data_IF_542668997683
#
_entry.id   IF_542668997683
#
_cell.length_a   1.000
_cell.length_b   1.000
_cell.length_c   1.000
_cell.angle_alpha   90.00
_cell.angle_beta   90.00
_cell.angle_gamma   90.00
#
_symmetry.space_group_name_H-M   'P 1'
#
loop_
_entity.id
_entity.type
_entity.pdbx_description
1 polymer ?
#
# COMPACT_ATOMS: atom_id res chain seq x y z
N UNK A 1 -7.32 -7.76 17.26
CA UNK A 1 -5.73 -7.47 17.31
C UNK A 1 -5.83 -7.89 15.86
N UNK A 2 -5.39 -7.22 14.86
CA UNK A 2 -4.65 -7.08 13.66
C UNK A 2 -3.34 -8.14 13.39
N UNK A 3 -3.44 -8.93 13.05
CA UNK A 3 -1.68 -9.66 12.97
C UNK A 3 -1.39 -9.06 12.37
N UNK A 4 0.18 -9.42 12.83
CA UNK A 4 1.47 -8.84 12.70
C UNK A 4 1.47 -8.86 10.70
N UNK A 5 2.09 -7.79 10.35
CA UNK A 5 2.50 -8.10 8.73
C UNK A 5 3.53 -8.95 8.59
N UNK A 6 3.31 -9.70 7.67
CA UNK A 6 4.65 -10.59 6.92
C UNK A 6 5.94 -9.94 6.68
N UNK A 7 6.51 -10.05 6.17
CA UNK A 7 7.99 -9.28 5.86
C UNK A 7 7.65 -8.79 4.50
N UNK A 8 6.95 -9.41 3.26
CA UNK A 8 6.62 -8.90 1.80
C UNK A 8 5.17 -7.94 1.96
N UNK A 9 4.57 -8.32 2.71
CA UNK A 9 3.37 -7.29 3.13
C UNK A 9 4.62 -6.14 4.03
N UNK A 10 4.92 -6.13 4.60
CA UNK A 10 5.45 -4.66 5.28
C UNK A 10 6.87 -4.55 3.90
N UNK A 11 7.15 -4.69 2.85
CA UNK A 11 8.01 -4.19 1.78
C UNK A 11 6.87 -3.89 0.89
N UNK A 12 5.96 -4.44 0.78
CA UNK A 12 4.81 -3.79 -0.34
C UNK A 12 4.34 -2.40 0.32
N UNK A 13 3.90 -2.28 1.86
CA UNK A 13 3.60 -1.17 1.91
C UNK A 13 4.43 0.36 2.12
N UNK A 14 6.08 -0.59 2.39
CA UNK A 14 6.91 0.68 2.47
C UNK A 14 7.30 1.13 1.26
N UNK A 15 7.17 0.02 0.25
CA UNK A 15 7.42 0.87 -1.38
C UNK A 15 6.20 1.52 -2.00
N UNK A 16 5.02 1.28 -1.60
CA UNK A 16 3.62 1.90 -1.76
C UNK A 16 4.14 3.41 -1.12
N UNK A 17 4.53 3.60 -0.60
CA UNK A 17 5.05 4.96 0.48
C UNK A 17 5.88 5.62 0.47
N UNK A 18 6.82 5.21 -0.36
CA UNK A 18 7.77 5.68 -0.64
C UNK A 18 9.18 5.79 0.75
N UNK A 19 8.71 4.62 1.71
CA UNK A 19 9.86 4.58 3.25
C UNK A 19 10.75 3.90 2.55
N UNK A 20 11.21 3.32 1.71
CA UNK A 20 12.19 2.01 1.37
C UNK A 20 13.55 3.45 0.76
N UNK A 21 14.27 2.77 0.21
CA UNK A 21 15.55 3.29 -0.44
C UNK A 21 15.38 5.23 -0.84
N UNK A 22 14.26 6.01 -1.42
CA UNK A 22 14.34 6.50 -1.48
C UNK A 22 12.69 6.99 -1.25
N UNK A 23 13.07 8.16 0.22
CA UNK A 23 12.23 8.57 0.94
C UNK A 23 11.46 9.15 0.41
N UNK A 24 10.39 9.55 -0.37
CA UNK A 24 9.47 10.04 -1.06
C UNK A 24 8.28 10.50 -0.35
N UNK A 25 7.95 11.91 0.54
CA UNK A 25 7.13 11.95 1.69
C UNK A 25 5.64 11.89 1.39
N UNK A 26 5.41 11.95 0.00
CA UNK A 26 4.07 12.24 -0.99
C UNK A 26 3.74 10.68 -1.54
N UNK A 27 4.52 10.10 -1.62
CA UNK A 27 4.42 8.37 -2.48
C UNK A 27 3.43 7.91 -1.79
N UNK A 28 2.27 7.53 -2.33
CA UNK A 28 0.69 6.93 -1.56
C UNK A 28 0.60 5.81 -3.07
N UNK A 29 0.90 4.99 -3.64
CA UNK A 29 0.20 4.44 -4.96
C UNK A 29 1.13 3.54 -5.31
N UNK A 30 0.71 2.09 -5.70
CA UNK A 30 1.33 0.90 -5.99
C UNK A 30 0.32 0.69 -7.44
N UNK A 31 1.39 0.68 -8.15
CA UNK A 31 0.52 -0.42 -9.37
C UNK A 31 0.92 -2.09 -9.31
N UNK A 32 -0.05 -2.94 -9.67
CA UNK A 32 -0.04 -3.90 -9.85
C UNK A 32 -0.90 -5.01 -11.01
N UNK A 33 0.12 -5.91 -11.24
CA UNK A 33 -0.66 -6.37 -12.32
C UNK A 33 -1.63 -7.46 -11.73
N UNK A 34 -2.89 -7.52 -12.17
CA UNK A 34 -4.29 -8.51 -11.46
C UNK A 34 -3.49 -9.67 -11.33
N UNK A 35 -3.63 -10.07 -10.14
CA UNK A 35 -3.19 -11.76 -9.56
C UNK A 35 -1.73 -12.38 -9.78
N UNK A 36 -1.13 -11.10 -9.46
CA UNK A 36 0.74 -11.01 -9.66
C UNK A 36 0.79 -11.36 -7.76
N UNK A 37 1.85 -11.87 -7.22
CA UNK A 37 1.95 -12.10 -5.89
C UNK A 37 1.80 -10.36 -4.94
N UNK A 38 2.59 -9.42 -6.02
CA UNK A 38 2.04 -8.38 -4.97
C UNK A 38 0.69 -7.99 -5.15
N UNK A 39 -0.10 -8.10 -6.00
CA UNK A 39 -1.61 -7.57 -6.38
C UNK A 39 -2.37 -8.70 -4.90
N UNK A 40 -2.01 -10.19 -5.02
CA UNK A 40 -2.73 -10.82 -3.89
C UNK A 40 -2.58 -9.93 -2.36
N UNK A 41 -1.47 -9.78 -2.22
CA UNK A 41 -0.75 -8.98 -0.88
C UNK A 41 -2.08 -7.91 -1.09
N UNK A 42 -2.13 -6.93 -1.64
CA UNK A 42 -2.73 -5.95 -1.76
C UNK A 42 -4.60 -6.29 -1.10
N UNK A 43 -4.39 -7.46 -1.77
CA UNK A 43 -5.88 -7.60 -1.98
C UNK A 43 -6.82 -8.16 -0.28
N UNK A 44 -5.18 -8.97 0.04
CA UNK A 44 -5.79 -9.74 1.50
C UNK A 44 -5.43 -8.24 2.55
N UNK A 45 -4.42 -7.11 2.40
CA UNK A 45 -4.42 -5.99 2.98
C UNK A 45 -5.46 -5.06 3.31
N UNK A 46 -6.33 -5.32 1.71
CA UNK A 46 -7.09 -4.69 2.14
C UNK A 46 -8.59 -5.13 2.86
N UNK A 47 -9.12 -6.34 2.50
CA UNK A 47 -9.31 -7.28 3.54
C UNK A 47 -9.31 -6.89 4.95
N UNK A 48 -7.93 -6.40 5.30
CA UNK A 48 -7.89 -5.99 6.67
C UNK A 48 -7.85 -4.57 6.89
N UNK A 49 -8.49 -3.53 5.95
CA UNK A 49 -8.32 -2.40 5.90
C UNK A 49 -7.19 -1.12 5.95
N UNK A 50 -6.02 -2.32 5.75
CA UNK A 50 -4.63 -1.66 5.79
C UNK A 50 -4.20 -1.01 4.11
N UNK A 51 -5.20 -1.39 2.93
CA UNK A 51 -5.05 -1.21 1.71
C UNK A 51 -6.19 -0.64 1.27
N UNK A 52 -6.40 0.12 -0.01
CA UNK A 52 -7.40 0.15 -0.45
C UNK A 52 -7.19 0.08 -2.27
N UNK A 53 -7.91 -0.38 -3.36
CA UNK A 53 -8.11 -0.33 -4.30
C UNK A 53 -8.81 1.16 -4.82
N UNK A 54 -7.69 2.00 -5.49
CA UNK A 54 -8.24 3.12 -6.42
C UNK A 54 -9.04 2.60 -7.49
N UNK A 55 -8.39 1.83 -8.31
CA UNK A 55 -8.29 1.62 -9.78
C UNK A 55 -8.44 0.42 -10.26
N UNK A 56 -9.24 -0.19 -11.18
CA UNK A 56 -8.69 -1.54 -11.44
C UNK A 56 -8.23 -1.60 -12.90
N UNK A 57 -8.28 -2.31 -13.80
CA UNK A 57 -7.81 -1.97 -15.13
C UNK A 57 -8.32 -1.48 -16.03
N UNK A 58 -7.42 -0.52 -16.67
CA UNK A 58 -8.57 0.32 -17.85
C UNK A 58 -7.43 0.73 -18.84
N UNK A 59 -8.01 0.18 -19.96
CA UNK A 59 -7.63 0.20 -21.75
C UNK A 59 -6.10 -0.11 -21.18
N UNK A 60 -5.21 1.35 -21.23
CA UNK A 60 -3.80 1.77 -21.76
C UNK A 60 -3.37 1.92 -20.03
N UNK A 61 -4.27 0.98 -18.91
CA UNK A 61 -3.09 0.72 -17.78
C UNK A 61 -3.81 -0.26 -17.23
N UNK A 62 -3.01 -1.52 -17.67
CA UNK A 62 -3.21 -2.57 -17.58
C UNK A 62 -3.61 -2.99 -15.77
N UNK A 63 -2.68 -2.15 -14.91
CA UNK A 63 -2.54 -2.33 -13.27
C UNK A 63 -3.37 -2.09 -12.50
N UNK A 64 -3.82 -2.70 -11.99
CA UNK A 64 -4.70 -2.35 -10.68
C UNK A 64 -3.90 -1.19 -9.59
N UNK A 65 -4.49 -0.06 -9.34
CA UNK A 65 -3.95 1.45 -8.69
C UNK A 65 -4.74 0.88 -7.15
N UNK A 66 -3.11 0.82 -6.32
CA UNK A 66 -3.33 0.80 -4.81
C UNK A 66 -3.35 1.76 -4.19
N UNK A 67 -3.71 2.04 -2.98
CA UNK A 67 -3.38 3.08 -2.02
C UNK A 67 -3.36 2.54 -0.42
N UNK A 68 -2.37 2.67 0.66
CA UNK A 68 -2.25 2.28 1.34
C UNK A 68 -3.31 3.24 2.72
N UNK A 69 -3.54 2.34 3.59
CA UNK A 69 -4.80 3.56 4.57
C UNK A 69 -3.55 4.00 5.75
N UNK A 70 -4.40 5.15 6.23
CA UNK A 70 -3.73 5.45 7.32
C UNK A 70 -3.18 4.14 8.40
N UNK A 71 -3.96 3.48 8.88
CA UNK A 71 -3.76 2.36 9.19
C UNK A 71 -2.56 1.24 8.66
N UNK A 72 -2.35 1.11 7.73
CA UNK A 72 -1.47 0.08 6.66
C UNK A 72 -0.39 0.94 6.87
N UNK A 73 -0.16 2.68 6.97
CA UNK A 73 0.77 3.07 7.01
C UNK A 73 1.36 2.89 8.53
N UNK A 74 0.65 3.20 9.38
CA UNK A 74 1.27 3.06 10.98
C UNK A 74 1.53 1.83 11.10
N UNK A 75 0.82 0.50 10.11
CA UNK A 75 1.34 -0.44 10.87
C UNK A 75 2.65 -0.76 9.67
N UNK A 76 2.98 -0.26 8.45
CA UNK A 76 4.19 -0.12 8.33
C UNK A 76 5.65 0.60 8.68
N UNK A 77 5.07 1.10 9.50
CA UNK A 77 6.16 1.77 10.46
C UNK A 77 6.56 3.59 10.16
N UNK A 78 5.24 4.15 9.36
CA UNK A 78 5.47 5.31 8.92
C UNK A 78 5.36 6.16 9.98
N UNK A 79 6.03 7.14 10.59
CA UNK A 79 5.29 8.40 11.75
C UNK A 79 4.47 8.99 11.37
N UNK A 80 4.00 9.58 12.46
CA UNK A 80 2.49 9.79 12.60
C UNK A 80 2.05 11.40 11.81
N UNK A 81 3.55 11.47 11.54
CA UNK A 81 3.11 13.29 10.31
C UNK A 81 2.92 12.68 8.64
N UNK A 82 3.72 11.58 8.60
CA UNK A 82 3.48 10.80 7.44
C UNK A 82 2.36 10.28 7.24
N UNK A 83 1.79 9.33 8.13
CA UNK A 83 0.67 8.61 7.95
C UNK A 83 -0.71 9.31 7.93
N UNK A 84 -0.44 10.55 8.65
CA UNK A 84 -1.59 11.79 8.29
C UNK A 84 -1.94 12.66 6.95
N UNK A 85 -0.58 12.56 6.45
CA UNK A 85 -0.40 13.38 5.08
C UNK A 85 -1.11 12.23 4.13
N UNK A 86 -0.94 10.81 4.28
CA UNK A 86 -1.60 10.00 3.19
C UNK A 86 -2.67 9.74 3.19
N UNK A 87 -3.45 10.59 4.13
CA UNK A 87 -5.28 10.33 4.57
C UNK A 87 -5.60 11.66 3.57
N UNK A 88 -5.20 12.95 3.74
CA UNK A 88 -5.31 13.85 3.10
C UNK A 88 -5.71 13.57 1.43
#
# INVERSE_FOLDING_TARGET
>A
MTPSLTDHERECLQHALGLNRNRVPYRNYFNAEPGSPDDVVFVELQRRGLARLVRGPLGIAPDNLWRVTEAGARAAGADAEHARRIAA
#
